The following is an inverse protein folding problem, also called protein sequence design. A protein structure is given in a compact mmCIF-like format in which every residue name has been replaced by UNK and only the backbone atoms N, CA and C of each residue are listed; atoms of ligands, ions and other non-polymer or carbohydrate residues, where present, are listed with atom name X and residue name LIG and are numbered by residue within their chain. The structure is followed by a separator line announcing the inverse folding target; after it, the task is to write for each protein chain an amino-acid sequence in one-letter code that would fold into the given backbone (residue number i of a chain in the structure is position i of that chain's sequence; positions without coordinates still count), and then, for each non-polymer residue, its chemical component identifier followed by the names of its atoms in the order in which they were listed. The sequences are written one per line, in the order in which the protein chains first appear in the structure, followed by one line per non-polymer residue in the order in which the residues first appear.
data_IF_533378469922
#
_entry.id   IF_533378469922
#
_cell.length_a   1.000
_cell.length_b   1.000
_cell.length_c   1.000
_cell.angle_alpha   90.00
_cell.angle_beta   90.00
_cell.angle_gamma   90.00
#
_symmetry.space_group_name_H-M   'P 1'
#
loop_
_entity.id
_entity.type
_entity.pdbx_description
1 polymer ?
#
# COMPACT_ATOMS: atom_id res chain seq x y z
N UNK A 1 5.31 -6.34 9.86
CA UNK A 1 6.35 -6.77 10.11
C UNK A 1 7.16 -6.97 8.45
N UNK A 2 6.39 -6.71 7.63
CA UNK A 2 7.24 -7.17 5.91
C UNK A 2 7.21 -8.34 5.85
N UNK A 3 6.16 -8.99 6.36
CA UNK A 3 6.19 -10.36 5.80
C UNK A 3 6.49 -10.67 4.20
N UNK A 4 5.89 -9.54 3.42
CA UNK A 4 5.68 -9.57 2.29
C UNK A 4 7.49 -9.78 1.40
N UNK A 5 8.10 -9.52 2.04
CA UNK A 5 9.76 -9.61 1.33
C UNK A 5 10.29 -10.75 2.47
N UNK A 6 9.67 -11.06 3.74
CA UNK A 6 10.56 -11.92 4.67
C UNK A 6 9.86 -13.27 4.85
N UNK A 7 8.78 -13.38 4.00
CA UNK A 7 8.07 -14.65 4.49
C UNK A 7 7.25 -14.53 5.80
N UNK A 8 5.90 -15.28 5.86
CA UNK A 8 5.10 -15.28 6.83
C UNK A 8 5.43 -16.61 8.31
N UNK A 9 6.22 -17.38 7.76
CA UNK A 9 7.11 -18.56 8.58
C UNK A 9 8.59 -18.45 8.48
N UNK A 10 9.23 -19.66 8.96
CA UNK A 10 10.52 -20.12 9.01
C UNK A 10 10.71 -20.25 7.99
N UNK A 11 10.30 -21.06 7.20
CA UNK A 11 11.26 -21.96 5.74
C UNK A 11 10.28 -21.09 4.52
N UNK A 12 9.93 -20.19 4.64
CA UNK A 12 9.84 -19.07 3.73
C UNK A 12 10.88 -18.04 4.31
N UNK A 13 11.16 -17.49 5.34
CA UNK A 13 12.23 -16.95 5.61
C UNK A 13 13.44 -17.24 4.99
N UNK A 14 13.84 -19.08 5.05
CA UNK A 14 15.00 -19.60 5.30
C UNK A 14 15.01 -19.27 3.42
N UNK A 15 14.10 -19.56 2.60
CA UNK A 15 14.31 -19.03 1.17
C UNK A 15 14.74 -17.96 0.65
N UNK A 16 14.54 -16.78 1.08
CA UNK A 16 14.68 -15.31 0.94
C UNK A 16 16.20 -14.81 1.47
N UNK A 17 16.33 -15.73 2.53
CA UNK A 17 18.08 -14.50 3.73
C UNK A 17 19.18 -15.40 2.43
N UNK A 18 20.27 -14.72 2.51
CA UNK A 18 21.73 -14.54 1.98
C UNK A 18 22.37 -15.58 2.95
N UNK A 19 21.74 -15.28 3.86
CA UNK A 19 22.57 -16.03 5.13
C UNK A 19 24.03 -15.23 5.46
N UNK A 20 24.13 -14.34 4.99
CA UNK A 20 25.58 -13.18 4.63
C UNK A 20 25.12 -12.00 5.00
N UNK A 21 25.70 -10.87 5.89
CA UNK A 21 25.32 -9.48 6.83
C UNK A 21 24.18 -9.49 6.69
N UNK A 22 23.01 -9.88 6.86
CA UNK A 22 21.27 -9.94 7.39
C UNK A 22 20.66 -10.46 6.04
N UNK A 23 21.45 -10.09 4.55
CA UNK A 23 20.86 -9.96 3.08
C UNK A 23 20.02 -10.49 3.14
N UNK A 24 18.77 -10.03 2.27
CA UNK A 24 17.94 -10.90 1.48
C UNK A 24 18.39 -11.09 0.11
N UNK A 25 18.10 -11.87 -0.66
CA UNK A 25 18.33 -12.17 -2.22
C UNK A 25 17.93 -11.55 -3.15
N UNK A 26 18.49 -10.97 -4.04
CA UNK A 26 18.32 -9.92 -5.04
C UNK A 26 18.83 -9.85 -6.06
N UNK A 27 18.36 -9.68 -7.52
CA UNK A 27 19.82 -10.29 -8.59
C UNK A 27 20.51 -8.67 -9.23
N UNK A 28 21.31 -8.82 -9.93
CA UNK A 28 22.09 -7.94 -9.84
C UNK A 28 21.73 -7.01 -10.70
N UNK A 29 20.91 -6.80 -11.74
CA UNK A 29 20.07 -6.37 -12.46
C UNK A 29 18.76 -5.53 -11.65
N UNK A 30 18.79 -5.61 -9.98
CA UNK A 30 18.22 -5.08 -9.33
C UNK A 30 16.36 -5.51 -9.05
N UNK A 31 16.19 -6.76 -10.03
CA UNK A 31 15.20 -7.10 -9.70
C UNK A 31 14.98 -8.61 -8.66
N UNK A 32 13.67 -8.71 -8.79
CA UNK A 32 13.86 -10.29 -7.97
C UNK A 32 14.74 -11.66 -8.24
N UNK A 33 15.23 -12.44 -7.69
CA UNK A 33 15.91 -13.74 -8.29
C UNK A 33 14.91 -14.65 -8.36
N UNK A 34 14.71 -15.71 -8.94
CA UNK A 34 14.01 -16.42 -9.62
C UNK A 34 14.62 -18.06 -9.31
N UNK A 35 13.81 -19.06 -9.07
CA UNK A 35 14.22 -20.25 -8.82
C UNK A 35 14.11 -20.80 -10.47
N UNK A 36 14.80 -22.03 -10.23
CA UNK A 36 14.33 -23.35 -11.14
C UNK A 36 13.37 -23.15 -11.91
N UNK A 37 11.65 -23.11 -11.21
CA UNK A 37 10.86 -23.11 -12.19
C UNK A 37 10.47 -21.47 -12.88
N UNK A 38 11.61 -20.83 -12.35
CA UNK A 38 11.12 -19.34 -13.02
C UNK A 38 10.04 -18.33 -11.95
N UNK A 39 9.91 -18.78 -10.34
CA UNK A 39 9.03 -18.34 -9.43
C UNK A 39 9.98 -17.42 -8.77
N UNK A 40 9.44 -16.07 -8.57
CA UNK A 40 10.23 -14.90 -7.63
C UNK A 40 10.35 -15.66 -6.47
N UNK A 41 11.55 -15.22 -6.03
CA UNK A 41 12.07 -15.42 -4.78
C UNK A 41 12.07 -14.21 -3.80
N UNK A 42 10.90 -13.89 -2.57
CA UNK A 42 10.31 -13.10 -2.17
C UNK A 42 9.51 -13.74 -0.75
N UNK A 43 8.88 -13.18 0.11
CA UNK A 43 8.19 -13.39 1.10
C UNK A 43 7.32 -13.96 1.08
N UNK A 44 6.19 -13.05 0.08
CA UNK A 44 4.80 -13.85 -0.26
C UNK A 44 4.74 -13.18 -1.70
N UNK A 45 4.64 -13.93 -2.85
CA UNK A 45 4.35 -13.74 -3.92
C UNK A 45 3.07 -14.49 -5.11
N UNK A 46 1.95 -14.63 -3.84
CA UNK A 46 0.62 -15.47 -4.61
C UNK A 46 0.13 -14.52 -5.41
N UNK A 47 -0.77 -14.67 -6.42
CA UNK A 47 -1.40 -13.59 -7.19
C UNK A 47 -0.83 -12.21 -7.40
N UNK A 48 0.58 -12.67 -7.77
CA UNK A 48 1.52 -10.82 -8.06
C UNK A 48 1.50 -10.78 -9.36
N UNK A 49 1.76 -9.31 -9.27
CA UNK A 49 2.27 -9.13 -10.72
C UNK A 49 3.29 -7.85 -10.82
N UNK A 50 3.94 -7.53 -12.02
CA UNK A 50 5.23 -6.88 -12.05
C UNK A 50 5.05 -5.97 -11.38
N UNK A 51 4.24 -5.35 -11.03
CA UNK A 51 4.63 -3.91 -9.97
C UNK A 51 4.82 -3.82 -8.49
N UNK A 52 4.06 -5.18 -8.00
CA UNK A 52 4.48 -5.91 -6.89
C UNK A 52 5.68 -6.29 -6.65
N UNK A 53 6.14 -7.05 -7.66
CA UNK A 53 7.69 -7.78 -7.81
C UNK A 53 8.76 -6.55 -7.85
N UNK A 54 8.46 -5.21 -8.39
CA UNK A 54 9.20 -3.73 -8.40
C UNK A 54 8.97 -3.41 -7.21
N UNK A 55 8.30 -3.19 -6.33
CA UNK A 55 8.44 -3.00 -4.58
C UNK A 55 8.86 -4.06 -4.08
N UNK A 56 8.87 -5.17 -4.17
CA UNK A 56 9.40 -6.04 -3.68
C UNK A 56 10.95 -5.97 -3.54
N UNK A 57 11.22 -5.79 -4.79
CA UNK A 57 13.05 -5.76 -5.35
C UNK A 57 13.27 -4.32 -4.69
N UNK A 58 12.35 -3.35 -4.60
CA UNK A 58 13.03 -1.96 -3.93
C UNK A 58 12.97 -2.36 -2.57
N UNK A 59 12.35 -2.73 -1.81
CA UNK A 59 12.27 -2.46 -0.03
C UNK A 59 13.59 -3.80 0.60
N UNK A 60 14.01 -5.02 -0.98
CA UNK A 60 14.61 -5.61 -0.22
C UNK A 60 16.01 -4.86 -0.52
N UNK A 61 15.95 -4.07 -1.53
CA UNK A 61 17.38 -3.22 -1.34
C UNK A 61 17.67 -2.09 -0.13
N UNK A 62 16.56 -1.64 0.30
CA UNK A 62 16.39 -0.89 0.76
C UNK A 62 16.75 -1.66 2.24
N UNK A 63 16.43 -2.93 2.89
CA UNK A 63 17.27 -3.67 4.04
C UNK A 63 18.22 -4.41 3.36
N UNK A 64 19.15 -4.28 2.51
CA UNK A 64 20.16 -4.50 2.41
C UNK A 64 21.49 -3.74 2.38
N UNK A 65 20.67 -1.99 1.84
CA UNK A 65 21.42 -0.80 2.79
C UNK A 65 21.39 -0.44 3.77
N UNK A 66 20.45 -0.81 4.39
CA UNK A 66 20.19 -0.87 6.37
C UNK A 66 21.12 -1.93 6.44
N UNK A 67 21.49 -2.89 6.24
CA UNK A 67 22.29 -4.19 6.91
C UNK A 67 23.89 -3.84 6.48
N UNK A 68 23.78 -2.91 5.61
CA UNK A 68 25.64 -2.19 4.79
C UNK A 68 25.58 -0.88 5.96
N UNK A 69 24.72 -0.48 6.65
CA UNK A 69 25.28 0.64 7.31
C UNK A 69 25.35 0.27 8.77
N UNK A 70 24.45 -0.88 9.02
CA UNK A 70 24.67 -1.24 10.43
C UNK A 70 25.94 -1.61 10.50
N UNK A 71 26.37 -2.59 9.79
CA UNK A 71 27.53 -3.80 9.84
C UNK A 71 28.56 -2.44 9.28
N UNK A 72 29.23 -1.41 9.02
CA UNK A 72 29.60 -0.25 8.61
C UNK A 72 29.77 0.56 10.65
N UNK A 73 28.60 0.26 11.24
CA UNK A 73 28.73 1.05 12.17
C UNK A 73 28.70 0.17 13.49
N UNK A 74 28.46 -0.91 13.41
CA UNK A 74 28.40 -1.76 14.41
C UNK A 74 29.28 -3.21 13.72
N UNK A 75 30.61 -3.17 13.68
CA UNK A 75 31.05 -4.41 12.81
C UNK A 75 30.78 -5.60 13.45
N UNK A 76 31.02 -5.67 15.24
CA UNK A 76 30.98 -7.14 15.64
C UNK A 76 29.26 -7.82 15.31
N UNK A 77 28.35 -7.21 14.92
CA UNK A 77 27.20 -7.31 14.66
C UNK A 77 27.51 -8.89 13.19
N UNK A 78 26.62 -9.72 13.53
CA UNK A 78 26.34 -11.20 13.17
C UNK A 78 25.30 -11.29 12.27
N UNK A 79 25.51 -12.06 10.91
CA UNK A 79 24.46 -11.90 9.72
C UNK A 79 22.73 -12.00 10.46
N UNK A 80 22.56 -12.97 12.08
CA UNK A 80 21.25 -12.97 12.29
C UNK A 80 21.17 -11.30 13.03
N UNK A 81 21.52 -10.93 13.92
CA UNK A 81 21.70 -9.80 14.50
C UNK A 81 21.41 -8.76 13.31
N UNK A 82 21.85 -8.55 12.43
CA UNK A 82 22.14 -7.06 11.56
C UNK A 82 20.90 -7.74 10.69
N UNK A 83 20.15 -8.99 10.58
CA UNK A 83 18.49 -8.99 9.89
C UNK A 83 17.37 -8.98 10.35
N UNK A 84 18.23 -8.87 11.82
CA UNK A 84 16.90 -9.09 12.69
C UNK A 84 16.75 -7.29 13.07
N UNK A 85 17.94 -6.55 13.22
CA UNK A 85 17.60 -5.03 13.08
C UNK A 85 17.00 -4.29 11.63
N UNK A 86 17.50 -4.79 10.62
CA UNK A 86 17.31 -4.35 9.41
C UNK A 86 15.69 -4.90 9.57
N UNK A 87 15.07 -6.10 9.37
CA UNK A 87 13.49 -6.03 9.05
C UNK A 87 12.56 -5.00 9.97
N UNK A 88 13.19 -4.91 11.47
CA UNK A 88 12.59 -3.55 12.38
C UNK A 88 12.49 -2.58 11.59
N UNK A 89 13.81 -2.17 11.14
CA UNK A 89 13.59 -0.81 10.66
C UNK A 89 12.98 -0.87 9.27
N UNK A 90 13.39 -1.58 8.42
CA UNK A 90 12.39 -1.93 6.92
C UNK A 90 11.20 -1.86 7.19
N UNK A 91 10.52 -2.45 8.01
CA UNK A 91 9.02 -2.80 8.27
C UNK A 91 8.26 -1.79 8.74
N UNK A 92 9.25 -0.64 9.90
CA UNK A 92 8.91 0.85 9.83
C UNK A 92 9.11 1.81 9.12
N UNK A 93 9.99 1.24 7.78
CA UNK A 93 9.53 2.41 6.76
C UNK A 93 8.43 2.11 6.18
N UNK A 94 8.73 1.05 6.04
CA UNK A 94 7.02 1.08 4.81
C UNK A 94 5.87 1.02 5.48
N UNK A 95 6.07 0.80 6.85
CA UNK A 95 4.64 1.70 8.03
C UNK A 95 4.50 2.75 7.49
N UNK A 96 5.25 3.33 8.11
CA UNK A 96 5.76 5.44 7.86
C UNK A 96 5.00 5.99 6.75
N UNK A 97 5.34 5.34 5.34
CA UNK A 97 5.53 5.62 4.17
C UNK A 97 3.95 5.31 3.95
N UNK A 98 3.12 4.09 4.08
CA UNK A 98 2.12 3.99 3.88
C UNK A 98 0.64 4.74 4.64
N UNK A 99 0.95 5.12 5.91
CA UNK A 99 0.46 5.98 7.05
C UNK A 99 0.63 7.33 6.37
N UNK A 100 2.03 8.02 6.17
CA UNK A 100 2.20 9.68 6.01
C UNK A 100 2.45 10.01 4.60
N UNK A 101 2.65 8.65 3.57
CA UNK A 101 3.02 9.00 2.11
C UNK A 101 1.14 8.67 1.58
N UNK A 102 1.46 7.23 1.44
CA UNK A 102 0.62 6.49 0.35
C UNK A 102 -1.04 6.85 0.77
N UNK A 103 -1.65 7.07 2.23
CA UNK A 103 -3.09 7.52 2.71
C UNK A 103 -3.42 8.93 2.50
N UNK A 104 -2.36 9.64 2.56
CA UNK A 104 -2.17 11.30 2.30
C UNK A 104 -2.69 11.76 0.76
N UNK A 105 -2.16 10.23 -0.16
CA UNK A 105 -2.89 10.27 -1.55
C UNK A 105 -3.88 9.78 -1.84
N UNK A 106 -3.78 8.97 -1.13
CA UNK A 106 -5.50 8.14 -1.52
C UNK A 106 -6.60 8.55 -0.51
N UNK A 107 -6.53 9.72 0.25
CA UNK A 107 -7.54 10.56 0.91
C UNK A 107 -6.91 11.88 1.04
N UNK A 108 -7.37 12.37 -0.27
CA UNK A 108 -6.13 14.00 -0.21
C UNK A 108 -7.29 14.80 0.08
N UNK A 109 -7.71 14.79 1.23
CA UNK A 109 -8.23 16.06 2.14
C UNK A 109 -6.96 16.85 3.04
N UNK A 110 -7.17 18.08 3.31
CA UNK A 110 -6.74 18.69 4.25
C UNK A 110 -7.01 18.30 5.53
N UNK A 111 -8.03 17.38 5.98
CA UNK A 111 -8.20 16.95 6.97
C UNK A 111 -7.90 15.65 7.45
N UNK A 112 -7.35 14.88 6.19
CA UNK A 112 -6.82 13.39 6.11
C UNK A 112 -5.20 13.52 6.36
N UNK A 113 -4.63 14.46 5.70
CA UNK A 113 -3.32 15.22 5.69
C UNK A 113 -2.98 15.27 7.21
N UNK A 114 -4.10 16.04 7.85
CA UNK A 114 -3.60 16.08 9.19
C UNK A 114 -3.71 14.76 10.03
N UNK A 115 -4.59 14.28 9.80
CA UNK A 115 -5.06 12.75 11.01
C UNK A 115 -4.28 11.94 10.62
N UNK A 116 -3.61 11.41 9.36
CA UNK A 116 -3.04 10.37 9.29
C UNK A 116 -1.50 11.05 9.83
N UNK A 117 -0.82 12.30 9.83
CA UNK A 117 0.04 12.82 10.25
C UNK A 117 0.34 12.75 11.93
N UNK A 118 -0.75 12.81 12.26
CA UNK A 118 -1.27 13.09 13.38
C UNK A 118 -1.14 11.36 14.08
N UNK A 119 -1.12 10.35 13.71
CA UNK A 119 -1.30 9.01 13.93
C UNK A 119 0.39 8.71 14.08
N UNK A 120 0.94 9.12 13.36
CA UNK A 120 2.50 8.73 13.18
C UNK A 120 2.98 9.94 14.52
N UNK A 121 3.09 11.13 14.60
CA UNK A 121 3.50 12.09 15.06
C UNK A 121 2.95 12.91 16.32
N UNK A 122 1.71 13.05 16.40
CA UNK A 122 0.81 13.45 17.15
C UNK A 122 0.56 14.81 16.80
N UNK A 123 -0.44 15.45 17.53
CA UNK A 123 -0.88 16.84 17.68
C UNK A 123 0.10 17.72 17.18
N UNK A 124 1.21 17.35 17.94
CA UNK A 124 2.44 18.24 18.59
C UNK A 124 3.66 19.02 17.04
N UNK A 125 2.88 17.47 16.51
CA UNK A 125 3.98 17.31 15.29
C UNK A 125 5.58 16.72 15.02
N UNK A 126 5.85 16.30 14.17
CA UNK A 126 7.20 16.06 13.32
C UNK A 126 8.54 16.82 14.64
N UNK A 127 8.63 17.88 14.19
CA UNK A 127 9.53 18.93 14.70
C UNK A 127 9.61 18.93 16.05
N UNK A 128 8.37 19.09 16.97
CA UNK A 128 8.19 18.61 18.81
C UNK A 128 8.51 17.11 18.64
N UNK A 129 8.19 16.36 17.90
CA UNK A 129 8.72 14.83 18.60
C UNK A 129 10.01 14.46 18.39
N UNK A 130 10.42 14.62 17.51
CA UNK A 130 11.69 14.71 16.93
C UNK A 130 13.02 15.20 18.03
N UNK A 131 12.52 16.72 18.45
CA UNK A 131 13.08 17.48 19.49
C UNK A 131 13.02 17.21 20.91
N UNK A 132 11.47 16.98 20.91
CA UNK A 132 11.73 16.33 22.60
C UNK A 132 11.08 14.76 23.46
N UNK A 133 10.82 14.32 21.79
CA UNK A 133 10.65 12.49 21.95
C UNK A 133 8.86 12.97 21.95
N UNK A 134 8.27 11.65 22.95
CA UNK A 134 7.04 11.43 22.77
C UNK A 134 6.44 12.07 24.07
N UNK A 135 5.41 13.35 24.11
CA UNK A 135 5.09 13.31 25.17
C UNK A 135 2.91 13.37 25.13
N UNK A 136 2.63 13.03 26.29
CA UNK A 136 1.19 12.90 26.71
C UNK A 136 0.45 10.95 26.00
N UNK A 137 -0.70 11.36 25.20
CA UNK A 137 -1.28 10.07 25.03
C UNK A 137 -0.94 10.47 23.19
N UNK A 138 -1.78 8.95 22.95
CA UNK A 138 -1.77 9.30 21.03
C UNK A 138 -2.07 10.18 20.67
N UNK A 139 -3.02 10.98 20.99
CA UNK A 139 -3.46 12.36 20.81
C UNK A 139 -2.29 13.39 20.07
N UNK A 140 -1.64 13.61 21.55
CA UNK A 140 -0.53 14.46 21.47
C UNK A 140 0.84 14.02 20.54
N UNK A 141 1.56 13.08 20.79
CA UNK A 141 2.55 12.16 20.90
C UNK A 141 2.45 11.45 19.73
N UNK A 142 1.45 10.94 19.19
CA UNK A 142 1.14 10.38 18.21
C UNK A 142 0.78 8.96 18.63
N UNK A 143 0.50 7.20 17.66
CA UNK A 143 0.42 6.28 18.24
C UNK A 143 1.63 5.58 18.35
N UNK A 144 2.90 5.73 17.05
CA UNK A 144 3.48 5.67 17.36
C UNK A 144 4.74 6.20 18.65
N UNK A 145 5.85 5.46 19.22
CA UNK A 145 6.28 5.61 20.54
C UNK A 145 5.81 5.87 21.62
N UNK A 146 4.26 5.24 21.82
CA UNK A 146 3.26 4.94 22.96
C UNK A 146 4.30 4.25 24.09
N UNK A 147 3.98 4.06 25.45
CA UNK A 147 5.11 3.34 25.98
C UNK A 147 4.40 2.08 26.31
N UNK A 148 3.04 1.58 25.40
CA UNK A 148 2.88 0.28 25.73
C UNK A 148 2.21 0.07 24.52
N UNK A 149 1.85 -1.16 23.49
CA UNK A 149 0.78 -1.51 22.85
C UNK A 149 -0.59 -1.39 23.54
N UNK A 150 -1.69 -0.57 22.75
CA UNK A 150 -2.93 -0.69 23.45
C UNK A 150 -3.44 -1.61 22.37
N UNK A 151 -4.67 -2.71 22.58
CA UNK A 151 -5.37 -3.94 21.97
C UNK A 151 -7.02 -2.86 22.45
N UNK A 152 -7.12 -2.50 23.22
CA UNK A 152 -8.31 -2.15 23.53
C UNK A 152 -9.06 -3.07 24.47
N UNK A 153 -8.68 -4.19 24.58
CA UNK A 153 -9.27 -5.12 25.47
C UNK A 153 -9.74 -6.59 24.36
N UNK A 154 -9.02 -6.81 23.16
CA UNK A 154 -9.69 -7.63 22.01
C UNK A 154 -7.89 -8.10 21.79
N UNK A 155 -7.73 -9.10 21.42
CA UNK A 155 -6.48 -9.30 20.73
C UNK A 155 -6.31 -8.86 19.43
N UNK A 156 -4.89 -8.58 18.87
CA UNK A 156 -4.61 -7.71 17.54
C UNK A 156 -5.17 -9.07 16.68
N UNK A 157 -6.01 -8.35 15.59
CA UNK A 157 -6.12 -9.18 14.07
C UNK A 157 -6.37 -8.51 13.44
N UNK A 158 -6.13 -8.79 11.73
CA UNK A 158 -7.18 -8.23 11.11
C UNK A 158 -8.35 -8.98 11.16
N UNK A 159 -9.69 -8.29 10.06
CA UNK A 159 -10.54 -8.87 10.48
C UNK A 159 -11.51 -9.31 8.97
N UNK A 160 -12.45 -9.57 9.16
CA UNK A 160 -13.28 -10.18 7.97
C UNK A 160 -13.67 -8.85 6.92
N UNK A 161 -14.23 -7.73 8.00
CA UNK A 161 -14.33 -6.46 7.22
C UNK A 161 -13.36 -5.44 6.83
N UNK A 162 -12.20 -5.88 7.27
CA UNK A 162 -10.77 -5.41 6.96
C UNK A 162 -10.93 -6.04 5.54
N UNK A 163 -10.74 -7.47 5.33
CA UNK A 163 -10.60 -8.15 4.02
C UNK A 163 -11.47 -7.19 2.69
N UNK A 164 -12.84 -7.48 3.15
CA UNK A 164 -13.61 -6.87 2.07
C UNK A 164 -13.58 -5.47 1.94
N UNK A 165 -13.12 -4.80 2.46
CA UNK A 165 -13.20 -3.44 2.26
C UNK A 165 -11.61 -2.81 1.31
N UNK A 166 -10.48 -4.01 1.23
CA UNK A 166 -9.42 -3.73 0.82
C UNK A 166 -9.65 -4.44 -0.81
N UNK A 167 -10.66 -4.48 -0.94
CA UNK A 167 -10.93 -5.36 -2.40
C UNK A 167 -11.24 -4.06 -3.41
N UNK A 168 -10.03 -4.12 -4.01
CA UNK A 168 -9.64 -2.73 -4.54
C UNK A 168 -9.02 -3.26 -6.01
N UNK A 169 -9.22 -4.09 -6.56
CA UNK A 169 -9.62 -4.60 -8.02
C UNK A 169 -9.33 -3.45 -9.36
N UNK A 170 -10.66 -3.06 -8.82
CA UNK A 170 -10.60 -1.73 -9.86
C UNK A 170 -9.45 -0.80 -9.81
N UNK A 171 -8.47 -1.03 -9.10
CA UNK A 171 -7.54 0.37 -9.17
C UNK A 171 -6.39 -0.73 -10.33
N UNK A 172 -6.37 -1.40 -10.97
CA UNK A 172 -5.88 -2.12 -12.23
C UNK A 172 -6.10 -1.69 -13.21
N UNK A 173 -5.35 -0.82 -14.03
CA UNK A 173 -5.66 -0.59 -15.14
C UNK A 173 -5.74 -1.73 -16.51
N UNK A 174 -6.41 -1.61 -17.70
CA UNK A 174 -6.52 -2.68 -18.34
C UNK A 174 -5.00 -3.03 -19.45
N UNK A 175 -3.96 -1.95 -19.46
CA UNK A 175 -2.75 -2.02 -19.72
C UNK A 175 -2.06 -1.04 -18.62
N UNK A 176 -0.76 -1.21 -18.90
CA UNK A 176 0.39 -0.51 -18.51
C UNK A 176 0.89 0.49 -19.82
N UNK A 177 1.19 1.64 -19.78
CA UNK A 177 1.43 2.44 -20.89
C UNK A 177 3.23 2.65 -20.29
N UNK A 178 3.45 1.72 -21.00
CA UNK A 178 5.09 1.60 -21.14
C UNK A 178 5.97 3.01 -21.48
N UNK A 179 7.05 3.95 -20.90
CA UNK A 179 6.86 5.12 -20.98
C UNK A 179 8.78 4.84 -22.04
N UNK A 180 9.11 5.87 -22.63
CA UNK A 180 10.31 5.85 -23.39
C UNK A 180 11.11 6.42 -22.11
N UNK A 181 11.89 6.13 -21.80
CA UNK A 181 12.91 6.50 -20.86
C UNK A 181 14.42 7.10 -21.44
N UNK A 182 14.46 6.78 -22.45
CA UNK A 182 15.51 6.66 -23.54
C UNK A 182 15.75 7.87 -23.90
N UNK A 183 14.43 9.41 -23.81
CA UNK A 183 15.00 10.61 -24.15
C UNK A 183 14.90 11.55 -22.74
N UNK A 184 15.06 12.81 -23.56
CA UNK A 184 15.07 13.98 -22.58
C UNK A 184 13.32 13.99 -22.40
N UNK A 185 12.84 14.52 -20.65
CA UNK A 185 12.12 14.84 -20.32
C UNK A 185 11.07 15.73 -21.26
N UNK A 186 9.91 15.65 -21.72
CA UNK A 186 9.28 16.99 -22.02
C UNK A 186 8.27 17.46 -20.71
N UNK A 187 7.62 18.77 -21.27
CA UNK A 187 7.37 19.11 -20.29
C UNK A 187 6.55 18.53 -18.82
N UNK A 188 6.78 19.58 -17.57
CA UNK A 188 6.49 18.67 -16.86
C UNK A 188 6.98 17.33 -16.33
N UNK A 189 8.21 16.82 -16.59
CA UNK A 189 9.00 15.90 -16.91
C UNK A 189 8.16 14.39 -17.51
N UNK A 190 7.18 15.13 -17.81
CA UNK A 190 6.84 13.35 -18.80
C UNK A 190 7.34 13.32 -19.95
N UNK A 191 7.46 11.46 -19.75
CA UNK A 191 8.01 10.87 -20.95
C UNK A 191 7.07 10.57 -22.20
N UNK A 192 7.36 10.26 -23.03
CA UNK A 192 6.40 9.71 -24.10
C UNK A 192 6.39 8.36 -24.13
N UNK A 193 4.79 8.04 -24.88
CA UNK A 193 4.13 6.56 -24.70
C UNK A 193 5.44 5.94 -25.54
N UNK A 194 5.65 4.69 -25.18
CA UNK A 194 6.50 3.51 -26.11
C UNK A 194 6.01 2.81 -26.88
N UNK A 195 4.95 2.20 -25.62
CA UNK A 195 3.84 0.80 -26.23
C UNK A 195 2.97 0.80 -25.02
N UNK A 196 2.27 0.10 -25.24
CA UNK A 196 0.65 -0.01 -24.08
C UNK A 196 1.03 -1.93 -23.76
N UNK A 197 1.04 -2.00 -22.85
CA UNK A 197 1.34 -3.39 -22.37
C UNK A 197 0.12 -4.28 -21.67
N UNK A 198 -0.87 -4.91 -21.88
CA UNK A 198 -1.87 -5.41 -21.77
C UNK A 198 -1.37 -5.82 -19.93
N UNK A 199 -2.30 -6.17 -19.05
CA UNK A 199 -2.24 -6.54 -17.66
C UNK A 199 -2.20 -8.29 -17.69
N UNK A 200 -2.75 -8.69 -18.28
CA UNK A 200 -2.73 -10.34 -18.88
C UNK A 200 -1.08 -10.74 -18.82
N UNK A 201 0.08 -10.05 -19.25
CA UNK A 201 1.22 -9.81 -20.07
C UNK A 201 1.84 -9.47 -18.98
N UNK A 202 1.78 -9.02 -18.03
CA UNK A 202 2.53 -8.72 -16.45
C UNK A 202 2.22 -8.92 -15.07
N UNK A 203 1.02 -10.22 -15.25
CA UNK A 203 0.68 -11.00 -13.89
C UNK A 203 1.13 -12.36 -13.85
N UNK A 204 1.70 -12.80 -12.58
CA UNK A 204 2.39 -14.48 -12.38
C UNK A 204 3.42 -14.18 -13.36
N UNK A 205 3.62 -15.59 -13.49
CA UNK A 205 4.81 -15.83 -14.43
C UNK A 205 4.95 -15.62 -15.52
N UNK A 206 4.23 -15.02 -16.41
CA UNK A 206 4.44 -14.26 -17.62
C UNK A 206 4.84 -12.54 -17.23
N UNK A 207 4.22 -12.02 -16.55
CA UNK A 207 4.83 -10.46 -15.87
C UNK A 207 5.60 -10.84 -15.42
N UNK A 208 7.07 -11.63 -14.94
CA UNK A 208 8.25 -11.86 -14.12
C UNK A 208 8.86 -11.69 -15.67
N UNK A 209 8.88 -12.60 -16.55
CA UNK A 209 9.27 -12.44 -18.27
C UNK A 209 9.26 -11.06 -18.38
N UNK A 210 8.22 -10.86 -18.41
CA UNK A 210 8.10 -9.74 -19.24
C UNK A 210 9.06 -8.45 -18.60
N UNK A 211 8.82 -8.59 -16.91
CA UNK A 211 9.12 -7.27 -16.10
C UNK A 211 11.09 -7.46 -16.33
N UNK A 212 11.72 -8.64 -16.94
CA UNK A 212 12.72 -8.90 -16.84
C UNK A 212 13.56 -8.24 -18.14
N UNK A 213 12.76 -8.41 -18.85
CA UNK A 213 12.45 -6.95 -20.58
C UNK A 213 12.60 -5.92 -20.37
N UNK A 214 11.58 -5.35 -19.25
CA UNK A 214 11.12 -4.01 -19.49
C UNK A 214 12.35 -3.58 -18.43
N UNK A 215 13.00 -4.16 -17.56
CA UNK A 215 13.89 -3.56 -16.43
C UNK A 215 12.77 -2.54 -15.17
N UNK A 216 13.60 -2.74 -14.12
CA UNK A 216 12.95 -2.08 -13.03
C UNK A 216 12.69 -0.28 -13.33
N UNK A 217 13.99 0.22 -13.71
CA UNK A 217 13.75 1.42 -13.78
C UNK A 217 12.25 2.12 -14.84
N UNK A 218 12.66 1.14 -16.20
CA UNK A 218 11.34 1.63 -16.92
C UNK A 218 9.59 1.10 -16.69
N UNK A 219 9.68 0.03 -16.09
CA UNK A 219 8.16 0.14 -15.25
C UNK A 219 8.06 0.69 -14.06
N UNK A 220 8.94 1.50 -13.27
CA UNK A 220 8.31 2.43 -11.68
C UNK A 220 7.87 3.82 -12.57
N UNK A 221 9.32 4.07 -13.67
CA UNK A 221 8.94 4.97 -14.52
C UNK A 221 7.54 4.82 -14.92
N UNK A 222 6.98 4.39 -15.34
CA UNK A 222 5.93 3.98 -16.04
C UNK A 222 4.51 4.11 -15.41
N UNK A 223 4.61 3.20 -14.19
CA UNK A 223 4.01 3.30 -13.51
C UNK A 223 3.22 4.47 -12.44
N UNK A 224 4.58 5.09 -12.47
CA UNK A 224 4.82 6.56 -12.09
C UNK A 224 3.94 7.67 -12.77
N UNK A 225 3.94 7.49 -14.07
CA UNK A 225 3.49 8.37 -15.04
C UNK A 225 1.85 7.98 -15.22
N UNK A 226 1.48 6.91 -14.93
CA UNK A 226 0.08 6.08 -15.09
C UNK A 226 -1.12 6.42 -14.04
N UNK A 227 -2.07 6.83 -14.00
CA UNK A 227 -3.17 6.89 -12.89
C UNK A 227 -3.70 5.21 -12.81
N UNK A 228 -3.73 4.99 -11.61
CA UNK A 228 -4.40 3.36 -11.12
C UNK A 228 -6.01 4.31 -11.99
N UNK A 229 -6.90 3.01 -12.26
CA UNK A 229 -8.38 2.98 -12.29
C UNK A 229 -9.21 3.77 -10.84
N UNK A 230 -10.23 4.34 -10.83
CA UNK A 230 -11.18 4.39 -9.38
C UNK A 230 -11.64 3.05 -9.26
N UNK A 231 -12.35 3.40 -7.78
CA UNK A 231 -13.31 2.34 -6.92
C UNK A 231 -14.66 2.71 -7.17
N UNK A 232 -15.38 2.36 -8.79
CA UNK A 232 -16.24 3.14 -8.74
C UNK A 232 -17.20 1.83 -9.45
N UNK A 233 -18.48 1.67 -9.72
CA UNK A 233 -18.96 0.62 -10.61
C UNK A 233 -18.89 0.86 -11.66
N UNK A 234 -19.10 -0.90 -12.70
CA UNK A 234 -18.51 -0.95 -13.90
C UNK A 234 -17.41 -0.34 -14.40
N UNK A 235 -16.27 -0.42 -13.41
CA UNK A 235 -14.74 -0.52 -13.77
C UNK A 235 -13.89 -1.66 -13.32
N UNK A 236 -14.43 -2.66 -13.25
CA UNK A 236 -13.49 -4.19 -12.66
C UNK A 236 -13.21 -4.54 -14.04
N UNK A 237 -11.49 -4.93 -14.11
CA UNK A 237 -10.79 -5.29 -15.34
C UNK A 237 -11.27 -6.67 -16.01
N UNK A 238 -11.96 -6.77 -16.97
CA UNK A 238 -12.60 -8.06 -17.51
C UNK A 238 -11.42 -8.68 -17.30
N UNK A 239 -10.16 -8.60 -17.26
CA UNK A 239 -9.52 -9.68 -17.78
C UNK A 239 -8.88 -10.48 -16.14
N UNK A 240 -9.74 -9.98 -15.02
CA UNK A 240 -9.81 -10.48 -13.80
C UNK A 240 -10.65 -11.84 -13.81
N UNK A 241 -11.48 -11.35 -14.48
CA UNK A 241 -12.85 -12.31 -15.02
C UNK A 241 -12.27 -13.82 -15.13
N UNK A 242 -11.24 -13.78 -15.60
CA UNK A 242 -10.84 -15.14 -16.50
C UNK A 242 -9.63 -15.03 -16.07
N UNK A 243 -9.28 -15.40 -14.68
CA UNK A 243 -7.99 -15.14 -14.31
C UNK A 243 -7.04 -16.83 -13.62
N UNK A 244 -6.06 -16.89 -13.68
CA UNK A 244 -5.44 -18.23 -13.36
C UNK A 244 -4.58 -17.92 -12.06
N UNK A 245 -5.41 -18.33 -10.98
CA UNK A 245 -5.03 -17.74 -9.52
C UNK A 245 -3.83 -19.26 -9.29
N UNK A 246 -3.14 -18.76 -8.41
CA UNK A 246 -1.85 -19.00 -7.85
C UNK A 246 -2.19 -20.17 -6.14
N UNK A 247 -1.13 -21.17 -6.14
CA UNK A 247 -1.24 -22.21 -5.00
C UNK A 247 -0.55 -20.65 -3.95
N UNK A 248 -0.41 -21.35 -2.54
CA UNK A 248 0.47 -20.55 -1.71
C UNK A 248 2.13 -20.26 -2.29
N UNK A 249 2.51 -21.26 -2.66
CA UNK A 249 3.98 -21.29 -3.43
C UNK A 249 4.07 -20.88 -4.47
N UNK A 250 3.10 -20.00 -5.11
CA UNK A 250 3.26 -19.28 -6.51
C UNK A 250 3.00 -19.93 -7.35
N UNK A 251 2.44 -20.87 -7.83
CA UNK A 251 2.13 -22.32 -8.70
C UNK A 251 0.64 -21.99 -9.31
N UNK A 252 0.56 -22.28 -10.47
CA UNK A 252 -0.73 -21.71 -11.20
C UNK A 252 -1.69 -22.78 -10.90
N UNK A 253 -2.91 -22.34 -10.71
CA UNK A 253 -3.86 -23.49 -10.26
C UNK A 253 -4.64 -23.95 -12.12
N UNK A 254 -5.04 -25.04 -12.45
CA UNK A 254 -5.53 -25.28 -13.92
C UNK A 254 -7.07 -24.63 -13.00
N UNK A 255 -7.69 -24.35 -12.65
CA UNK A 255 -9.14 -23.71 -12.70
C UNK A 255 -9.01 -22.02 -12.71
N UNK A 256 -9.46 -21.52 -13.52
CA UNK A 256 -9.44 -20.63 -13.75
C UNK A 256 -10.67 -19.83 -12.91
N UNK A 257 -10.49 -18.52 -12.48
CA UNK A 257 -11.68 -18.14 -11.58
C UNK A 257 -12.05 -16.46 -12.44
N UNK A 258 -13.64 -16.39 -12.32
CA UNK A 258 -13.66 -15.30 -12.29
C UNK A 258 -14.16 -14.42 -11.03
N UNK A 259 -13.27 -13.45 -10.74
CA UNK A 259 -12.44 -12.96 -9.90
C UNK A 259 -13.69 -11.93 -9.07
N UNK A 260 -14.19 -11.26 -9.66
CA UNK A 260 -15.14 -10.48 -9.51
C UNK A 260 -16.43 -11.19 -8.87
N UNK A 261 -16.96 -12.32 -9.62
CA UNK A 261 -17.85 -13.42 -9.27
C UNK A 261 -17.30 -13.58 -7.62
N UNK A 262 -16.28 -14.01 -7.73
CA UNK A 262 -15.95 -14.61 -6.61
C UNK A 262 -15.44 -13.67 -5.52
N UNK A 263 -15.43 -12.70 -5.58
CA UNK A 263 -15.20 -11.63 -4.49
C UNK A 263 -16.52 -11.41 -3.86
N UNK A 264 -17.20 -11.20 -4.44
CA UNK A 264 -18.88 -11.21 -3.95
C UNK A 264 -19.00 -12.43 -3.52
N UNK A 265 -19.07 -13.84 -3.93
CA UNK A 265 -19.18 -15.10 -2.69
C UNK A 265 -18.88 -14.89 -1.70
N UNK A 266 -17.74 -14.87 -1.86
CA UNK A 266 -16.53 -14.49 -0.09
C UNK A 266 -16.32 -13.68 0.60
N UNK A 267 -17.39 -13.10 0.34
CA UNK A 267 -18.17 -11.42 1.43
C UNK A 267 -19.22 -12.78 2.25
N UNK A 268 -20.10 -12.91 1.49
CA UNK A 268 -21.59 -13.97 1.22
C UNK A 268 -21.03 -15.09 2.12
N UNK A 269 -20.05 -15.65 1.91
CA UNK A 269 -19.08 -16.87 2.31
C UNK A 269 -18.65 -17.05 3.50
N UNK A 270 -18.07 -15.88 4.19
CA UNK A 270 -17.54 -15.12 5.27
C UNK A 270 -18.76 -14.53 6.14
N UNK A 271 -19.52 -14.59 5.53
CA UNK A 271 -20.44 -13.87 6.57
C UNK A 271 -20.52 -12.80 7.13
N UNK A 272 -19.70 -12.04 6.28
CA UNK A 272 -18.80 -10.38 6.62
C UNK A 272 -20.94 -9.51 5.86
N UNK A 273 -21.40 -8.66 6.40
CA UNK A 273 -22.69 -8.04 6.57
C UNK A 273 -22.56 -7.46 5.39
N UNK A 274 -23.79 -7.88 4.64
CA UNK A 274 -24.14 -6.98 3.15
C UNK A 274 -24.16 -5.79 4.08
N UNK A 275 -24.37 -4.42 2.75
CA UNK A 275 -24.12 -3.31 2.39
C UNK A 275 -24.59 -3.01 3.87
N UNK A 276 -26.27 -2.01 3.60
CA UNK A 276 -26.96 -2.10 4.52
C UNK A 276 -26.53 -2.00 6.26
N UNK A 277 -26.56 -3.67 6.16
CA UNK A 277 -26.25 -4.12 7.73
C UNK A 277 -24.98 -3.53 7.87
N UNK A 278 -23.62 -3.42 7.20
CA UNK A 278 -22.61 -3.12 7.44
C UNK A 278 -22.64 -1.72 7.79
N UNK A 279 -23.37 -0.65 7.27
CA UNK A 279 -23.34 0.33 7.78
C UNK A 279 -23.96 0.51 9.24
N UNK A 280 -25.36 -0.46 9.45
CA UNK A 280 -25.49 -0.36 10.91
C UNK A 280 -24.29 -0.40 11.95
N UNK A 281 -23.62 -2.14 11.53
CA UNK A 281 -22.82 -2.36 12.71
C UNK A 281 -21.82 -1.37 12.91
N UNK A 282 -21.34 -0.22 11.92
CA UNK A 282 -20.80 0.93 12.12
C UNK A 282 -20.99 2.09 12.90
N UNK A 283 -22.37 1.99 12.61
CA UNK A 283 -22.98 3.04 13.39
C UNK A 283 -23.32 4.80 12.23
N UNK A 284 -23.30 4.17 11.21
CA UNK A 284 -23.34 4.69 9.78
C UNK A 284 -25.11 4.74 9.72
N UNK A 285 -25.75 5.66 9.22
CA UNK A 285 -26.88 5.74 8.95
C UNK A 285 -27.10 4.89 7.65
N UNK A 286 -28.20 4.15 7.90
CA UNK A 286 -28.30 3.16 6.53
C UNK A 286 -28.70 3.55 5.29
N UNK A 287 -29.03 2.74 4.10
CA UNK A 287 -30.00 4.29 2.88
C UNK A 287 -31.08 4.11 3.49
N UNK A 288 -32.25 4.38 2.53
CA UNK A 288 -33.33 3.49 1.95
C UNK A 288 -34.32 3.94 0.97
N UNK A 289 -33.23 4.12 -0.30
CA UNK A 289 -33.12 3.79 -1.55
C UNK A 289 -32.17 4.11 -2.42
N UNK A 290 -31.73 3.86 -3.73
CA UNK A 290 -30.72 3.74 -4.16
C UNK A 290 -30.05 5.26 -4.48
N UNK A 291 -30.62 6.28 -4.28
CA UNK A 291 -30.63 7.54 -4.45
C UNK A 291 -30.10 8.08 -3.12
N UNK A 292 -30.07 7.35 -2.30
CA UNK A 292 -29.05 7.62 -0.92
C UNK A 292 -27.73 7.22 -1.34
N UNK A 293 -27.72 6.34 -1.93
CA UNK A 293 -25.91 5.65 -2.40
C UNK A 293 -25.61 6.35 -3.42
N UNK A 294 -25.74 6.59 -4.71
CA UNK A 294 -25.61 7.70 -5.34
C UNK A 294 -26.34 8.61 -6.37
N UNK A 295 -25.37 9.46 -7.06
CA UNK A 295 -26.64 10.23 -7.75
C UNK A 295 -26.53 9.94 -9.56
N UNK A 296 -25.90 8.62 -9.80
CA UNK A 296 -26.12 8.16 -11.11
C UNK A 296 -27.09 7.24 -11.41
N UNK A 297 -27.76 7.57 -12.53
CA UNK A 297 -29.25 7.58 -13.19
C UNK A 297 -28.65 6.03 -13.57
N UNK A 298 -27.88 5.97 -14.50
CA UNK A 298 -27.46 4.36 -14.86
C UNK A 298 -27.27 3.80 -14.28
N UNK A 299 -26.67 3.45 -12.86
CA UNK A 299 -26.20 2.66 -12.07
C UNK A 299 -27.21 2.35 -11.23
N UNK A 300 -28.02 2.87 -11.09
CA UNK A 300 -29.72 3.06 -10.09
C UNK A 300 -30.28 2.30 -10.82
N UNK A 301 -30.94 2.01 -12.59
CA UNK A 301 -31.14 1.14 -13.04
C UNK A 301 -31.01 -0.16 -13.03
N UNK A 302 -29.60 -0.24 -13.28
CA UNK A 302 -28.70 -1.46 -12.78
C UNK A 302 -28.54 -2.37 -11.80
N UNK A 303 -28.58 -1.46 -10.45
CA UNK A 303 -28.86 -1.63 -9.07
C UNK A 303 -29.94 -2.64 -8.81
N UNK A 304 -31.30 -1.71 -9.41
CA UNK A 304 -33.17 -2.06 -9.68
C UNK A 304 -33.30 -3.21 -10.18
N UNK A 305 -32.34 -3.41 -11.30
CA UNK A 305 -32.59 -5.09 -12.05
C UNK A 305 -32.07 -5.83 -11.55
N UNK A 306 -31.18 -5.14 -10.79
CA UNK A 306 -30.05 -6.61 -10.26
C UNK A 306 -30.63 -7.20 -8.77
N UNK A 307 -31.22 -6.26 -7.89
CA UNK A 307 -31.40 -6.17 -6.66
C UNK A 307 -33.20 -6.10 -6.19
N UNK A 308 -33.80 -5.35 -7.12
CA UNK A 308 -35.26 -5.13 -7.19
C UNK A 308 -35.02 -3.23 -6.28
N UNK A 309 -36.12 -3.29 -5.28
CA UNK A 309 -36.22 -2.48 -4.48
C UNK A 309 -35.80 -2.39 -2.96
N UNK A 310 -35.41 -3.50 -2.98
CA UNK A 310 -34.65 -4.39 -1.52
C UNK A 310 -33.24 -3.96 -1.36
N UNK A 311 -32.96 -2.98 -1.10
CA UNK A 311 -31.54 -2.21 -0.59
C UNK A 311 -30.90 -3.36 0.61
N UNK A 312 -31.41 -4.00 1.48
CA UNK A 312 -30.74 -5.01 2.32
C UNK A 312 -30.05 -6.21 1.53
N UNK A 313 -30.37 -6.29 0.50
CA UNK A 313 -29.89 -7.49 -0.57
C UNK A 313 -28.39 -6.59 -1.28
N UNK A 314 -28.32 -5.42 -1.28
CA UNK A 314 -27.16 -5.14 -1.92
C UNK A 314 -25.88 -6.07 -1.35
N UNK A 315 -25.16 -6.09 -2.17
CA UNK A 315 -23.41 -6.73 -1.37
C UNK A 315 -22.99 -5.19 -1.20
N UNK A 316 -21.90 -5.80 0.18
CA UNK A 316 -21.41 -4.83 0.18
C UNK A 316 -20.49 -4.25 -0.63
N UNK A 317 -19.64 -5.66 -1.68
CA UNK A 317 -18.56 -4.74 -2.17
C UNK A 317 -19.20 -4.06 -3.47
N UNK A 318 -20.19 -4.11 -4.17
CA UNK A 318 -21.15 -3.19 -4.58
C UNK A 318 -21.57 -1.92 -4.15
N UNK A 319 -21.80 -1.66 -2.85
CA UNK A 319 -22.61 -0.47 -1.95
C UNK A 319 -20.98 -0.05 -2.00
N UNK A 320 -20.12 -0.76 -1.63
CA UNK A 320 -18.85 -0.15 -1.56
C UNK A 320 -17.98 0.95 -3.27
N UNK A 321 -18.16 0.30 -4.07
CA UNK A 321 -18.05 0.60 -4.77
C UNK A 321 -18.76 2.15 -6.10
N UNK A 322 -20.47 2.04 -5.89
CA UNK A 322 -21.37 2.99 -5.81
C UNK A 322 -21.50 4.07 -4.92
N UNK A 323 -20.94 3.62 -3.64
CA UNK A 323 -21.19 4.86 -2.71
C UNK A 323 -20.99 6.35 -3.13
N UNK A 324 -21.39 7.52 -3.13
CA UNK A 324 -21.21 8.69 -3.60
C UNK A 324 -19.66 8.74 -3.06
N UNK A 325 -18.49 8.94 -3.52
CA UNK A 325 -17.34 9.60 -2.88
C UNK A 325 -17.29 11.38 -1.74
N UNK A 326 -16.54 11.26 -0.61
CA UNK A 326 -16.27 12.51 -0.19
C UNK A 326 -15.29 12.82 -0.89
N UNK A 327 -15.41 14.27 -1.79
CA UNK A 327 -14.59 15.04 -2.23
C UNK A 327 -12.98 15.02 -1.93
N UNK A 328 -12.21 14.31 -3.13
CA UNK A 328 -10.58 13.66 -2.66
C UNK A 328 -10.75 12.35 -2.16
N UNK A 329 -11.71 11.49 -1.36
CA UNK A 329 -11.56 10.15 -0.84
C UNK A 329 -11.49 9.71 -2.31
N UNK A 330 -10.56 8.58 -2.62
CA UNK A 330 -10.64 7.38 -3.55
C UNK A 330 -11.52 6.38 -2.98
N UNK A 331 -11.58 6.07 -1.77
CA UNK A 331 -12.79 5.17 -1.24
C UNK A 331 -13.71 5.85 -0.38
N UNK A 332 -15.01 5.32 -0.50
CA UNK A 332 -16.22 4.98 0.06
C UNK A 332 -15.65 5.06 1.68
N UNK A 333 -17.15 6.36 2.17
CA UNK A 333 -17.25 6.38 3.69
C UNK A 333 -17.09 5.05 4.13
N UNK A 334 -17.73 4.17 3.90
CA UNK A 334 -18.06 2.89 4.59
C UNK A 334 -16.81 2.01 5.10
N UNK A 335 -15.85 2.62 3.77
CA UNK A 335 -14.67 1.76 4.22
C UNK A 335 -13.77 2.71 4.44
N UNK A 336 -13.74 4.28 4.90
CA UNK A 336 -13.14 4.73 5.41
C UNK A 336 -13.36 4.47 7.17
N UNK A 337 -14.49 3.94 7.06
CA UNK A 337 -14.34 4.26 9.06
C UNK A 337 -13.74 2.63 9.63
N UNK A 338 -13.38 1.76 8.71
CA UNK A 338 -12.91 0.36 8.91
C UNK A 338 -11.65 0.56 8.72
N UNK A 339 -10.65 1.44 7.96
CA UNK A 339 -8.94 2.11 7.82
C UNK A 339 -8.81 2.85 9.13
N UNK A 340 -10.01 3.95 9.44
CA UNK A 340 -9.74 4.47 10.72
C UNK A 340 -9.42 3.81 11.96
N UNK A 341 -10.44 3.16 12.04
CA UNK A 341 -10.07 1.73 13.26
C UNK A 341 -8.60 1.37 12.70
N UNK A 342 -8.84 0.36 12.17
CA UNK A 342 -7.78 -0.92 11.69
C UNK A 342 -6.45 -0.58 11.54
N UNK A 343 -6.35 1.15 10.25
CA UNK A 343 -4.73 1.33 10.34
C UNK A 343 -4.03 1.38 11.48
N UNK A 344 -5.15 2.79 12.69
CA UNK A 344 -4.45 3.19 13.79
C UNK A 344 -3.98 1.61 14.81
N UNK A 345 -5.48 0.64 14.52
CA UNK A 345 -5.17 -0.71 15.38
C UNK A 345 -3.81 -1.45 15.44
N UNK A 346 -3.29 -1.27 13.57
CA UNK A 346 -1.80 -2.14 13.26
C UNK A 346 -0.83 -1.31 14.21
N UNK A 347 -0.51 -0.12 14.04
CA UNK A 347 0.52 0.42 15.19
C UNK A 347 0.20 0.45 16.37
N UNK A 348 -0.75 0.60 17.10
CA UNK A 348 -1.06 0.96 18.56
C UNK A 348 -0.55 -0.41 19.34
N UNK A 349 -1.46 -1.53 18.57
CA UNK A 349 -1.22 -2.46 19.01
C UNK A 349 0.16 -3.60 18.68
N UNK A 350 1.48 -3.30 18.27
CA UNK A 350 2.31 -4.01 17.76
C UNK A 350 3.45 -3.08 19.06
N UNK A 351 4.26 -3.75 19.57
CA UNK A 351 5.40 -3.57 20.27
C UNK A 351 6.16 -2.46 20.03
N UNK A 352 6.74 -3.26 18.13
CA UNK A 352 7.80 -2.38 17.70
C UNK A 352 7.21 -1.21 17.37
N UNK A 353 6.11 -1.06 17.49
CA UNK A 353 5.53 0.74 16.58
C UNK A 353 5.83 1.56 18.12
N UNK A 354 5.51 0.31 19.53
CA UNK A 354 4.93 1.47 20.95
C UNK A 354 6.09 1.14 21.68
N UNK A 355 6.27 0.25 23.10
CA UNK A 355 7.01 0.29 23.57
C UNK A 355 8.68 -0.31 23.52
N UNK A 356 8.63 -0.72 21.80
CA UNK A 356 9.95 -1.32 21.73
C UNK A 356 10.65 -0.40 20.55
N UNK A 357 10.13 0.61 20.28
CA UNK A 357 9.97 1.76 18.79
C UNK A 357 10.80 3.06 19.27
N UNK A 358 12.26 1.89 19.78
CA UNK A 358 13.27 2.88 20.11
C UNK A 358 14.74 2.19 19.99
N UNK A 359 15.85 3.36 20.05
CA UNK A 359 17.80 3.25 19.44
C UNK A 359 17.40 1.81 20.56
N UNK A 360 17.55 1.31 21.49
CA UNK A 360 17.75 0.09 21.59
C UNK A 360 17.20 -2.03 20.94
N UNK A 361 16.14 -1.34 20.50
CA UNK A 361 15.49 -2.29 19.85
C UNK A 361 15.93 -2.02 18.51
N UNK A 362 16.12 -0.81 17.94
CA UNK A 362 16.19 -0.64 16.42
C UNK A 362 17.78 -0.23 16.11
N UNK A 363 18.39 0.02 16.92
CA UNK A 363 19.77 0.96 17.06
C UNK A 363 19.75 1.93 17.17
N UNK A 364 20.79 3.15 17.50
CA UNK A 364 20.46 4.34 16.91
C UNK A 364 20.57 4.84 15.60
N UNK A 365 21.19 3.66 14.49
CA UNK A 365 21.63 4.23 13.20
C UNK A 365 20.45 3.84 12.68
N UNK A 366 19.59 2.79 13.11
CA UNK A 366 18.50 2.82 12.55
C UNK A 366 17.27 3.15 12.92
N UNK A 367 17.63 3.69 13.87
CA UNK A 367 15.84 4.28 14.68
C UNK A 367 16.16 5.90 14.23
N UNK A 368 17.12 6.43 13.60
CA UNK A 368 17.39 7.52 12.54
C UNK A 368 17.10 7.19 11.39
N UNK A 369 17.09 6.55 11.04
CA UNK A 369 16.91 6.09 9.47
C UNK A 369 15.66 6.06 9.22
N UNK A 370 14.54 5.38 10.28
CA UNK A 370 13.42 5.92 10.34
C UNK A 370 12.80 7.22 10.52
N UNK A 371 13.69 7.98 11.21
CA UNK A 371 13.21 9.39 11.76
C UNK A 371 13.04 10.26 9.98
N UNK A 372 14.38 9.50 9.66
CA UNK A 372 14.88 10.83 8.27
C UNK A 372 13.58 10.44 7.13
N UNK A 373 13.22 9.38 6.98
CA UNK A 373 12.65 8.36 6.06
C UNK A 373 11.18 9.03 6.31
N UNK A 374 10.33 9.84 4.75
CA UNK A 374 9.56 10.10 5.19
C UNK A 374 8.30 9.66 4.08
N UNK A 375 8.58 9.85 2.97
CA UNK A 375 8.11 9.28 1.77
C UNK A 375 8.92 7.89 0.77
N UNK A 376 7.76 7.14 -0.28
CA UNK A 376 8.66 6.41 -1.14
C UNK A 376 9.60 7.35 -1.95
N UNK A 377 9.33 8.31 -1.77
CA UNK A 377 10.46 9.54 -2.87
C UNK A 377 11.70 9.49 -2.34
N UNK A 378 11.89 9.21 -0.68
CA UNK A 378 12.79 8.88 -0.24
C UNK A 378 14.07 7.88 -0.12
N UNK A 379 12.97 6.74 -0.48
CA UNK A 379 13.29 5.43 -0.62
C UNK A 379 13.99 5.33 -2.25
N UNK A 380 13.42 5.80 -2.89
CA UNK A 380 13.37 5.80 -4.55
C UNK A 380 15.08 6.59 -4.67
N UNK A 381 15.07 7.79 -4.07
CA UNK A 381 16.25 8.68 -4.24
C UNK A 381 17.58 8.07 -3.50
N UNK A 382 16.94 7.02 -2.83
CA UNK A 382 18.48 6.48 -1.83
C UNK A 382 19.01 5.55 -2.67
N UNK A 383 17.89 4.68 -4.14
CA UNK A 383 18.29 3.70 -4.46
C UNK A 383 18.77 4.24 -6.13
N UNK A 384 17.77 4.47 -6.21
CA UNK A 384 17.64 5.19 -7.99
C UNK A 384 17.30 6.75 -8.06
N UNK A 385 18.84 7.90 -7.83
CA UNK A 385 18.24 8.70 -7.24
C UNK A 385 17.91 9.67 -9.07
N UNK A 386 18.50 9.03 -10.20
CA UNK A 386 18.11 9.73 -10.96
C UNK A 386 16.79 9.77 -11.60
N UNK A 387 15.91 8.75 -11.29
CA UNK A 387 14.56 8.25 -11.16
C UNK A 387 13.73 9.68 -10.77
N UNK A 388 13.91 10.61 -9.12
CA UNK A 388 13.26 10.94 -8.73
C UNK A 388 13.65 12.47 -9.65
N UNK A 389 14.86 12.74 -9.78
CA UNK A 389 15.33 13.86 -10.49
C UNK A 389 15.01 14.20 -12.00
N UNK A 390 14.65 13.07 -12.76
CA UNK A 390 14.29 13.17 -14.35
C UNK A 390 12.93 13.02 -14.57
N UNK A 391 12.21 12.39 -13.49
CA UNK A 391 10.87 11.78 -13.69
C UNK A 391 9.95 12.00 -13.15
N UNK A 392 10.40 12.33 -11.88
CA UNK A 392 9.39 12.93 -10.38
C UNK A 392 8.86 14.36 -10.60
N UNK A 393 7.98 15.01 -10.88
CA UNK A 393 7.40 16.08 -10.85
C UNK A 393 6.60 16.89 -9.56
N UNK A 394 5.90 15.47 -8.95
CA UNK A 394 4.66 15.96 -8.35
C UNK A 394 5.86 15.64 -6.61
N UNK A 395 4.95 16.16 -5.95
CA UNK A 395 5.19 16.24 -4.18
C UNK A 395 5.35 14.88 -3.63
N UNK A 396 4.38 13.61 -3.99
CA UNK A 396 4.97 12.35 -3.75
C UNK A 396 4.81 11.02 -4.88
N UNK A 397 5.40 10.07 -4.77
CA UNK A 397 5.33 9.13 -5.73
C UNK A 397 4.30 8.32 -5.66
N UNK A 398 3.45 8.98 -5.17
CA UNK A 398 1.97 7.98 -5.36
C UNK A 398 1.38 9.13 -6.07
N UNK A 399 1.33 10.25 -6.11
CA UNK A 399 0.95 10.70 -7.70
C UNK A 399 1.08 10.62 -8.52
N UNK A 400 0.48 10.97 -9.86
CA UNK A 400 0.75 10.57 -11.20
C UNK A 400 1.62 11.88 -11.32
N UNK A 401 3.05 11.39 -11.54
CA UNK A 401 4.37 12.05 -11.39
C UNK A 401 4.51 13.61 -12.48
N UNK A 402 3.71 13.51 -13.68
CA UNK A 402 3.79 14.64 -14.18
C UNK A 402 2.96 15.64 -14.01
N UNK A 403 2.20 15.53 -12.67
CA UNK A 403 1.08 16.65 -11.91
C UNK A 403 2.15 17.62 -11.54
N UNK A 404 1.42 18.66 -11.19
CA UNK A 404 2.67 20.21 -10.59
C UNK A 404 2.37 19.81 -9.49
N UNK A 405 3.20 19.95 -8.77
CA UNK A 405 3.97 20.07 -7.16
C UNK A 405 2.24 20.79 -6.68
N UNK A 406 2.49 20.34 -5.37
CA UNK A 406 0.97 21.30 -4.47
C UNK A 406 1.34 22.47 -4.47
N UNK A 407 0.75 23.35 -4.50
CA UNK A 407 0.89 24.59 -4.82
C UNK A 407 0.50 24.77 -2.94
N UNK A 408 1.50 25.66 -2.10
CA UNK A 408 1.06 26.24 -1.20
C UNK A 408 0.04 26.42 -0.37
N UNK A 409 -0.58 25.75 0.86
CA UNK A 409 -1.85 26.63 1.12
C UNK A 409 -1.31 28.00 2.38
N UNK A 410 -1.46 28.82 1.97
CA UNK A 410 -1.43 29.84 3.02
C UNK A 410 -2.12 29.84 4.76
N UNK A 411 -3.36 29.37 3.86
CA UNK A 411 -4.13 29.24 5.88
C UNK A 411 -3.40 27.49 6.11
N UNK A 412 -3.07 28.06 8.06
CA UNK A 412 -2.96 27.27 8.41
C UNK A 412 -3.44 25.67 8.78
N UNK A 413 -2.83 24.84 8.60
CA UNK A 413 -3.90 23.18 8.23
C UNK A 413 -4.73 22.90 9.16
N UNK A 414 -4.33 22.74 10.45
CA UNK A 414 -5.61 23.22 11.03
C UNK A 414 -6.97 23.83 11.25
N UNK A 415 -6.56 24.88 10.52
CA UNK A 415 -7.58 26.05 10.09
C UNK A 415 -8.36 26.09 8.36
N UNK A 416 -8.07 24.68 7.60
CA UNK A 416 -8.61 24.73 6.90
C UNK A 416 -9.78 24.18 6.35
N UNK A 417 -10.55 25.07 5.61
CA UNK A 417 -12.23 24.80 5.34
C UNK A 417 -12.52 23.87 4.36
N UNK A 418 -12.94 23.05 4.38
CA UNK A 418 -13.02 21.91 2.83
C UNK A 418 -14.17 23.00 1.98
N UNK A 419 -14.20 22.72 0.94
CA UNK A 419 -14.83 23.57 -0.46
C UNK A 419 -15.42 22.56 -1.02
#
# INVERSE_FOLDING_TARGET
DGSVIYGSDKERLQRVRTLVDGKLKISEDGLLQQDEDGIPISGDIKNSWAGVSTLQALFIKEHNAICDALKKEYPALNDEELYRHARLITSAVIAKIHTIDWTVELLKTDMLLAGMRINWYGFLGKKFKDTFGHVGGSTLGGLVGLKKPINHGVPYTLTEEFTSVYRMHQLLPDSIHLRNINVTPGLNKSPPLLEEIPMPDLIGHKGEKTLSQIGFTRQFVSMGHQACGALELCNYPSWLQDLVAQDVDGKDRPDHVDLAALEVYRDRERKVARYNQFRRNLLLIPISKWEDLTEDKEAIEVLKEVYGDDVEELDLMVGLMAEKKIKGFAISETSFIVFLLMASRRLEADRFFTSDFNEEAYTKKGFEWVNTTESLKDVLNRHYPEISKKWINSTSAFSVWDSPPNAPNPIPLYLRFPS
#
